data_IF_260493833063
#
_entry.id   IF_260493833063
#
_cell.length_a   1.000
_cell.length_b   1.000
_cell.length_c   1.000
_cell.angle_alpha   90.00
_cell.angle_beta   90.00
_cell.angle_gamma   90.00
#
_symmetry.space_group_name_H-M   'P 1'
#
loop_
_entity.id
_entity.type
_entity.pdbx_description
1 polymer ?
#
# COMPACT_ATOMS: atom_id res chain seq x y z
N UNK A 1 12.08 12.73 28.26
CA UNK A 1 11.50 13.39 27.59
C UNK A 1 11.59 12.74 26.18
N UNK A 2 10.59 12.13 26.19
CA UNK A 2 10.11 11.24 24.42
C UNK A 2 9.20 12.01 23.46
N UNK A 3 10.16 12.35 22.87
CA UNK A 3 9.35 13.36 21.08
C UNK A 3 9.08 12.16 20.35
N UNK A 4 7.62 12.25 19.75
CA UNK A 4 7.16 11.23 19.11
C UNK A 4 6.04 12.08 17.64
N UNK A 5 6.90 11.92 16.36
CA UNK A 5 6.13 12.77 15.19
C UNK A 5 5.44 11.68 14.68
N UNK A 6 3.79 11.43 14.80
CA UNK A 6 3.45 10.46 14.36
C UNK A 6 2.87 11.51 12.66
N UNK A 7 2.42 10.28 11.66
CA UNK A 7 2.69 10.63 10.15
C UNK A 7 1.48 9.61 9.71
N UNK A 8 0.26 10.73 8.98
CA UNK A 8 -0.57 9.74 8.31
C UNK A 8 -0.07 10.65 6.40
N UNK A 9 0.16 9.18 6.04
CA UNK A 9 0.23 10.02 4.49
C UNK A 9 -0.16 8.59 3.67
N UNK A 10 -0.11 9.10 2.35
CA UNK A 10 -0.52 7.41 1.43
C UNK A 10 -1.93 7.83 1.50
N UNK A 11 -2.91 8.21 2.17
CA UNK A 11 -4.57 8.44 2.18
C UNK A 11 -4.63 9.59 2.38
N UNK A 12 -6.40 9.22 2.15
CA UNK A 12 -7.14 10.82 2.05
C UNK A 12 -6.94 11.26 4.07
N UNK A 13 -6.99 12.46 3.94
CA UNK A 13 -6.64 12.85 4.45
C UNK A 13 -5.15 12.77 5.48
N UNK A 14 -4.41 13.25 4.61
CA UNK A 14 -2.22 12.98 5.04
C UNK A 14 -2.36 14.14 5.75
N UNK A 15 -2.02 13.83 7.10
CA UNK A 15 -2.00 15.20 8.47
C UNK A 15 -0.62 13.98 9.48
N UNK A 16 -0.14 14.82 10.44
CA UNK A 16 0.93 14.89 11.35
C UNK A 16 0.44 15.78 12.61
N UNK A 17 1.60 14.75 13.35
CA UNK A 17 0.72 14.90 14.78
C UNK A 17 2.16 15.27 15.59
N UNK A 18 2.08 16.00 16.79
CA UNK A 18 3.55 15.83 17.22
C UNK A 18 2.96 15.66 18.80
N UNK A 19 4.12 14.56 19.60
CA UNK A 19 3.50 13.89 20.87
C UNK A 19 4.99 14.55 21.94
N UNK A 20 4.70 14.90 23.26
CA UNK A 20 5.45 14.24 24.07
C UNK A 20 5.12 14.21 25.47
N UNK A 21 5.92 13.47 26.08
CA UNK A 21 5.58 12.71 27.07
C UNK A 21 4.36 12.05 27.14
N UNK A 22 3.71 11.62 26.42
CA UNK A 22 2.34 11.26 25.69
C UNK A 22 1.08 11.90 26.04
N UNK A 23 1.61 13.26 25.48
CA UNK A 23 0.75 14.64 25.32
C UNK A 23 0.54 14.84 23.76
N UNK A 24 -0.71 15.09 23.19
CA UNK A 24 -0.42 15.95 21.98
C UNK A 24 -0.28 17.16 22.16
N UNK A 25 0.95 17.95 21.56
CA UNK A 25 1.30 19.33 21.84
C UNK A 25 0.92 20.12 20.44
N UNK A 26 0.75 19.27 19.55
CA UNK A 26 0.27 19.71 18.31
C UNK A 26 -0.13 18.68 16.82
N UNK A 27 -1.11 18.76 16.16
CA UNK A 27 -1.45 17.91 14.99
C UNK A 27 -2.67 18.81 14.18
N UNK A 28 -1.95 18.85 12.64
CA UNK A 28 -3.02 19.55 11.79
C UNK A 28 -2.64 18.33 10.32
N UNK A 29 -3.56 18.73 9.80
CA UNK A 29 -4.02 17.88 8.30
C UNK A 29 -3.60 18.90 7.10
N UNK A 30 -2.90 18.34 6.15
CA UNK A 30 -1.77 19.23 5.22
C UNK A 30 -3.26 19.62 4.61
N UNK A 31 -4.20 19.38 4.26
CA UNK A 31 -5.53 20.16 3.36
C UNK A 31 -5.41 21.65 4.21
N UNK A 32 -5.64 21.84 5.47
CA UNK A 32 -5.22 22.83 5.57
C UNK A 32 -4.65 23.83 5.97
N UNK A 33 -3.47 23.24 5.34
CA UNK A 33 -2.28 24.37 5.34
C UNK A 33 -2.28 24.44 3.44
N UNK A 34 -1.94 23.48 2.95
CA UNK A 34 -2.07 23.48 1.18
C UNK A 34 -3.38 24.13 0.61
N UNK A 35 -4.72 23.49 1.05
CA UNK A 35 -5.85 24.12 0.84
C UNK A 35 -6.30 23.33 -0.51
N UNK A 36 -5.79 21.99 -0.54
CA UNK A 36 -5.97 20.88 -1.64
C UNK A 36 -6.99 19.97 -0.85
N UNK A 37 -7.95 20.22 -0.51
CA UNK A 37 -9.22 19.06 -0.50
C UNK A 37 -8.94 17.44 -0.93
N UNK A 38 -9.05 16.64 -0.13
CA UNK A 38 -8.31 15.52 0.58
C UNK A 38 -7.37 15.15 0.13
N UNK A 39 -6.12 15.82 -0.15
CA UNK A 39 -4.88 15.82 0.27
C UNK A 39 -4.41 14.81 0.42
N UNK A 40 -3.78 13.59 -0.33
CA UNK A 40 -3.46 11.90 -0.40
C UNK A 40 -1.73 11.93 -0.50
N UNK A 41 -1.15 12.58 -0.57
CA UNK A 41 0.40 12.71 -0.71
C UNK A 41 0.74 12.64 0.62
N UNK A 42 2.35 12.81 0.38
CA UNK A 42 3.15 13.06 1.72
C UNK A 42 2.74 14.45 2.59
N UNK A 43 2.69 14.18 3.81
CA UNK A 43 1.96 15.59 4.57
C UNK A 43 3.73 16.33 4.75
N UNK A 44 4.10 17.07 3.95
CA UNK A 44 5.10 18.01 3.85
C UNK A 44 4.77 19.15 4.94
N UNK A 45 4.22 19.63 4.55
CA UNK A 45 3.51 20.84 5.48
C UNK A 45 3.08 20.58 6.78
N UNK A 46 2.48 20.31 6.89
CA UNK A 46 2.01 19.64 8.37
C UNK A 46 3.24 18.82 9.23
N UNK A 47 4.27 17.98 8.84
CA UNK A 47 5.35 17.51 9.60
C UNK A 47 6.25 18.73 9.78
N UNK A 48 6.67 19.81 8.88
CA UNK A 48 6.81 20.91 9.22
C UNK A 48 6.36 22.00 10.04
N UNK A 49 4.83 22.54 10.20
CA UNK A 49 4.38 22.82 11.19
C UNK A 49 4.70 22.36 12.47
N UNK A 50 4.72 20.70 12.54
CA UNK A 50 4.45 20.13 13.91
C UNK A 50 6.00 20.66 14.55
N UNK A 51 7.18 20.72 13.78
CA UNK A 51 8.68 21.05 14.47
C UNK A 51 8.70 22.33 14.40
N UNK A 52 8.15 22.94 13.56
CA UNK A 52 8.01 24.80 13.69
C UNK A 52 7.36 25.13 14.88
N UNK A 53 6.05 24.36 15.60
CA UNK A 53 5.50 24.74 16.53
C UNK A 53 6.29 24.78 17.69
N UNK A 54 6.84 23.87 18.24
CA UNK A 54 7.83 23.14 19.42
C UNK A 54 9.27 24.16 19.07
N UNK A 55 9.45 24.29 17.54
CA UNK A 55 11.27 25.39 17.27
C UNK A 55 11.78 24.37 17.25
N UNK A 56 12.09 22.91 17.35
CA UNK A 56 12.49 21.72 17.03
C UNK A 56 12.67 21.33 15.38
N UNK A 57 14.19 20.37 15.43
CA UNK A 57 14.56 19.89 14.31
C UNK A 57 13.95 18.79 14.29
N UNK A 58 14.63 17.84 13.02
CA UNK A 58 13.82 16.45 13.06
C UNK A 58 14.61 15.54 13.75
N UNK A 59 16.05 16.17 14.17
CA UNK A 59 16.89 14.89 14.88
C UNK A 59 16.42 14.56 16.24
N UNK A 60 15.68 16.14 16.70
CA UNK A 60 15.11 16.15 17.95
C UNK A 60 14.42 15.02 18.44
N UNK A 61 13.48 14.14 17.35
CA UNK A 61 12.34 13.38 17.35
C UNK A 61 12.95 11.97 17.40
N UNK A 62 12.64 11.22 19.19
CA UNK A 62 12.94 10.26 19.42
C UNK A 62 12.34 9.25 18.42
N UNK A 63 11.18 9.16 17.68
CA UNK A 63 10.29 8.31 17.27
C UNK A 63 9.64 8.96 15.89
N UNK A 64 9.47 8.10 14.75
CA UNK A 64 8.81 8.78 13.56
C UNK A 64 7.62 7.45 13.09
N UNK A 65 6.16 7.60 13.21
CA UNK A 65 5.36 6.36 13.46
C UNK A 65 4.49 6.91 12.56
N UNK A 66 3.91 5.67 11.25
CA UNK A 66 3.09 5.57 10.38
C UNK A 66 1.72 5.07 11.14
N UNK A 67 0.51 5.27 10.70
CA UNK A 67 -0.62 4.87 10.56
C UNK A 67 -0.85 3.47 9.84
N UNK A 68 0.55 3.26 9.36
CA UNK A 68 0.17 1.88 8.16
C UNK A 68 1.19 0.65 8.98
N UNK A 69 0.44 -0.30 9.31
CA UNK A 69 0.95 -2.15 9.24
C UNK A 69 1.13 -3.08 7.95
N UNK A 70 2.54 -2.65 7.36
CA UNK A 70 2.67 -3.25 6.21
C UNK A 70 2.14 -4.82 6.09
N UNK A 71 2.70 -5.43 7.64
CA UNK A 71 2.50 -6.85 8.28
C UNK A 71 1.31 -7.43 8.40
N UNK A 72 0.24 -6.88 8.46
CA UNK A 72 -1.51 -6.64 8.79
C UNK A 72 -1.80 -7.55 7.69
N UNK A 73 -2.50 -8.85 8.00
CA UNK A 73 -2.91 -9.59 7.38
C UNK A 73 -2.21 -10.83 6.71
N UNK A 74 -0.61 -10.58 6.72
CA UNK A 74 0.33 -11.70 6.06
C UNK A 74 0.01 -12.74 5.67
N UNK A 75 0.33 -13.43 6.48
CA UNK A 75 -0.25 -14.78 6.71
C UNK A 75 -1.92 -15.48 6.21
N UNK A 76 -2.60 -14.31 5.76
CA UNK A 76 -4.47 -14.75 5.37
C UNK A 76 -3.85 -14.34 3.56
N UNK A 77 -3.08 -13.09 3.15
CA UNK A 77 -2.90 -12.74 2.09
C UNK A 77 -2.11 -13.72 1.25
N UNK A 78 -0.99 -14.90 2.39
CA UNK A 78 -0.26 -15.62 1.59
C UNK A 78 -0.85 -17.06 1.09
N UNK A 79 -2.00 -17.66 2.30
CA UNK A 79 -2.47 -18.18 1.79
C UNK A 79 -3.76 -18.30 1.07
N UNK A 80 -3.84 -16.99 0.91
CA UNK A 80 -5.23 -16.79 -0.07
C UNK A 80 -4.26 -16.86 -1.81
N UNK A 81 -3.45 -16.47 -1.76
CA UNK A 81 -2.45 -16.48 -3.15
C UNK A 81 -2.24 -18.14 -3.06
N UNK A 82 -1.83 -18.56 -2.38
CA UNK A 82 -1.62 -20.04 -2.33
C UNK A 82 -2.56 -21.01 -2.86
N UNK A 83 -3.89 -20.68 -2.09
CA UNK A 83 -5.25 -21.28 -3.11
C UNK A 83 -5.45 -20.99 -4.12
N UNK A 84 -5.86 -19.72 -4.40
CA UNK A 84 -5.82 -18.73 -5.81
C UNK A 84 -4.79 -19.39 -6.98
N UNK A 85 -3.61 -19.52 -6.92
CA UNK A 85 -2.91 -19.41 -7.65
C UNK A 85 -2.72 -20.93 -7.85
N UNK A 86 -3.21 -22.01 -7.06
CA UNK A 86 -3.17 -23.79 -7.64
C UNK A 86 -4.40 -23.46 -8.66
N UNK A 87 -5.38 -22.78 -7.63
CA UNK A 87 -6.60 -22.64 -8.59
C UNK A 87 -6.60 -22.42 -10.23
N UNK A 88 -6.09 -21.48 -10.10
CA UNK A 88 -5.92 -20.50 -11.16
C UNK A 88 -4.64 -21.12 -12.71
N UNK A 89 -4.08 -22.08 -12.13
CA UNK A 89 -3.09 -23.02 -12.54
C UNK A 89 -3.99 -24.29 -12.92
N UNK A 90 -4.40 -24.74 -12.53
CA UNK A 90 -5.80 -26.11 -12.44
C UNK A 90 -6.31 -25.74 -13.83
N UNK A 91 -7.34 -23.96 -13.22
CA UNK A 91 -8.05 -23.56 -14.77
C UNK A 91 -6.85 -23.42 -15.60
N UNK A 92 -6.33 -22.71 -15.77
CA UNK A 92 -5.68 -22.77 -17.11
C UNK A 92 -5.23 -24.21 -17.73
N UNK A 93 -4.90 -25.09 -17.11
CA UNK A 93 -4.48 -26.70 -17.63
C UNK A 93 -5.86 -27.04 -17.93
N UNK A 94 -6.82 -27.05 -17.37
CA UNK A 94 -8.28 -27.53 -17.93
C UNK A 94 -8.92 -26.57 -19.12
N UNK A 95 -8.34 -25.23 -19.16
CA UNK A 95 -8.89 -24.83 -20.31
C UNK A 95 -7.84 -24.49 -21.48
N UNK A 96 -6.55 -25.43 -20.44
CA UNK A 96 -5.53 -25.77 -22.10
C UNK A 96 -6.26 -27.31 -23.32
N UNK A 97 -6.84 -27.86 -21.54
CA UNK A 97 -6.86 -29.48 -22.23
C UNK A 97 -8.70 -29.19 -23.13
N UNK A 98 -9.24 -28.21 -22.99
CA UNK A 98 -10.87 -27.89 -23.62
C UNK A 98 -10.27 -27.57 -25.25
N UNK A 99 -9.34 -26.83 -25.35
CA UNK A 99 -9.04 -26.16 -26.91
C UNK A 99 -8.52 -27.50 -27.95
N UNK A 100 -8.65 -28.72 -27.69
CA UNK A 100 -8.10 -30.00 -28.09
C UNK A 100 -9.18 -30.35 -29.05
N UNK A 101 -9.02 -29.42 -30.74
CA UNK A 101 -9.01 -29.75 -31.81
C UNK A 101 -7.83 -29.89 -32.00
N UNK A 102 -7.07 -30.01 -31.55
CA UNK A 102 -5.42 -30.37 -31.92
C UNK A 102 -5.14 -31.52 -32.61
N UNK A 103 -6.12 -32.49 -33.24
CA UNK A 103 -5.90 -33.18 -33.98
C UNK A 103 -6.77 -32.88 -35.70
N UNK A 104 -7.23 -31.98 -35.56
CA UNK A 104 -8.34 -30.74 -36.91
C UNK A 104 -7.07 -30.26 -37.03
N UNK A 105 -6.07 -28.94 -36.44
CA UNK A 105 -5.32 -28.26 -36.44
C UNK A 105 -4.28 -29.16 -37.05
N UNK A 106 -3.64 -30.31 -36.68
CA UNK A 106 -3.04 -31.54 -36.95
C UNK A 106 -2.89 -31.73 -38.59
N UNK A 107 -4.21 -32.54 -38.87
CA UNK A 107 -4.57 -32.65 -40.21
C UNK A 107 -4.46 -31.82 -41.29
N UNK A 108 -5.06 -30.62 -40.85
CA UNK A 108 -5.17 -29.57 -41.64
C UNK A 108 -3.62 -28.82 -42.33
N UNK A 109 -2.65 -28.74 -41.16
CA UNK A 109 -1.06 -28.73 -41.00
C UNK A 109 -0.56 -29.77 -42.45
N UNK A 110 -0.48 -30.87 -42.15
CA UNK A 110 0.05 -31.80 -42.72
C UNK A 110 -0.39 -32.22 -44.37
N UNK A 111 -1.16 -31.15 -44.78
CA UNK A 111 -1.40 -31.83 -45.88
C UNK A 111 -1.62 -33.36 -47.03
N UNK A 112 -1.58 -34.33 -46.19
CA UNK A 112 -2.18 -35.40 -46.37
C UNK A 112 -2.91 -36.00 -47.13
N UNK A 113 -3.28 -36.08 -48.04
CA UNK A 113 -3.95 -36.12 -49.46
C UNK A 113 -4.22 -38.07 -49.08
N UNK A 114 -5.08 -38.43 -48.94
CA UNK A 114 -5.55 -39.41 -48.89
C UNK A 114 -7.06 -39.31 -49.51
#
# INVERSE_FOLDING_TARGET
MTLILGVNAFHADSSACLIKDGEILFAIEEERINRIKHWSGFPVESIKACLEFENIVLSDVDYITFNINRKFNLKKKILYILKNFLIAELFRYFKKKNKNNIFKDLKKTLKLKI
#
